data_IF_488380634703
#
_entry.id   IF_488380634703
#
_cell.length_a   1.000
_cell.length_b   1.000
_cell.length_c   1.000
_cell.angle_alpha   90.00
_cell.angle_beta   90.00
_cell.angle_gamma   90.00
#
_symmetry.space_group_name_H-M   'P 1'
#
loop_
_entity.id
_entity.type
_entity.pdbx_description
1 polymer ?
#
# COMPACT_ATOMS: atom_id res chain seq x y z
N UNK A 1 16.65 -10.67 24.21
CA UNK A 1 16.48 -11.85 23.41
C UNK A 1 14.74 -12.48 23.01
N UNK A 2 13.94 -12.02 23.73
CA UNK A 2 12.94 -12.64 23.84
C UNK A 2 11.98 -11.17 22.86
N UNK A 3 12.38 -10.19 22.91
CA UNK A 3 11.09 -8.89 22.27
C UNK A 3 12.31 -8.69 20.61
N UNK A 4 13.66 -8.92 21.01
CA UNK A 4 14.19 -8.90 19.73
C UNK A 4 13.85 -9.94 18.80
N UNK A 5 13.79 -11.18 18.60
CA UNK A 5 13.09 -12.00 17.76
C UNK A 5 11.66 -11.47 16.80
N UNK A 6 10.65 -11.06 17.65
CA UNK A 6 9.67 -10.80 17.80
C UNK A 6 9.47 -9.02 16.30
N UNK A 7 10.92 -7.94 16.66
CA UNK A 7 10.84 -7.47 16.35
C UNK A 7 11.39 -7.57 14.91
N UNK A 8 12.21 -8.49 14.92
CA UNK A 8 12.91 -9.28 13.17
C UNK A 8 12.02 -9.90 13.02
N UNK A 9 10.91 -10.35 13.05
CA UNK A 9 10.08 -10.86 12.31
C UNK A 9 8.99 -10.29 11.72
N UNK A 10 8.77 -9.23 12.38
CA UNK A 10 8.18 -7.90 11.97
C UNK A 10 8.41 -7.32 10.84
N UNK A 11 9.53 -7.03 10.97
CA UNK A 11 10.75 -6.43 9.60
C UNK A 11 10.95 -7.44 8.63
N UNK A 12 11.06 -8.60 8.50
CA UNK A 12 10.79 -9.66 7.33
C UNK A 12 9.25 -9.68 7.01
N UNK A 13 8.38 -9.53 7.62
CA UNK A 13 6.92 -9.70 7.07
C UNK A 13 6.57 -8.48 6.72
N UNK A 14 6.46 -7.09 7.30
CA UNK A 14 6.62 -5.92 6.09
C UNK A 14 7.54 -6.07 4.92
N UNK A 15 9.00 -6.38 5.09
CA UNK A 15 9.73 -6.22 3.29
C UNK A 15 8.85 -7.26 2.78
N UNK A 16 8.64 -8.58 3.63
CA UNK A 16 7.80 -9.29 1.84
C UNK A 16 6.20 -9.01 1.93
N UNK A 17 5.57 -7.61 2.49
CA UNK A 17 4.68 -6.63 2.14
C UNK A 17 4.66 -5.53 1.29
N UNK A 18 5.95 -5.03 1.11
CA UNK A 18 6.78 -3.81 0.48
C UNK A 18 7.12 -4.81 -1.22
N UNK A 19 7.80 -5.62 -0.80
CA UNK A 19 8.58 -6.33 -1.99
C UNK A 19 6.94 -6.74 -2.93
N UNK A 20 6.00 -7.11 -1.93
CA UNK A 20 4.34 -7.57 -2.56
C UNK A 20 3.47 -6.23 -3.31
N UNK A 21 4.08 -5.21 -2.78
CA UNK A 21 2.82 -4.14 -3.21
C UNK A 21 4.34 -3.59 -4.52
N UNK A 22 5.46 -3.58 -3.70
CA UNK A 22 6.40 -3.18 -5.30
C UNK A 22 6.03 -3.63 -6.43
N UNK A 23 5.88 -4.85 -6.65
CA UNK A 23 5.12 -5.63 -8.07
C UNK A 23 3.91 -5.45 -8.54
N UNK A 24 2.93 -4.69 -7.75
CA UNK A 24 1.86 -3.73 -8.46
C UNK A 24 2.40 -2.03 -9.15
N UNK A 25 3.18 -1.78 -8.46
CA UNK A 25 3.65 -0.69 -8.86
C UNK A 25 4.70 -0.38 -9.71
N UNK A 26 5.47 -1.17 -10.44
CA UNK A 26 6.37 -1.75 -11.28
C UNK A 26 5.43 -1.68 -12.63
N UNK A 27 4.78 -2.70 -12.63
CA UNK A 27 3.79 -2.79 -13.84
C UNK A 27 2.76 -1.61 -14.19
N UNK A 28 2.73 -0.61 -13.51
CA UNK A 28 1.91 0.37 -13.69
C UNK A 28 2.62 1.35 -14.10
N UNK A 29 4.06 1.34 -13.96
CA UNK A 29 5.12 2.71 -14.16
C UNK A 29 5.42 2.28 -15.40
N UNK A 30 5.97 1.13 -15.33
CA UNK A 30 6.22 0.23 -17.01
C UNK A 30 5.15 0.74 -18.05
N UNK A 31 3.94 0.42 -17.63
CA UNK A 31 2.79 1.42 -18.83
C UNK A 31 3.25 1.96 -19.38
N UNK A 32 4.06 3.29 -18.47
CA UNK A 32 4.36 4.64 -19.07
C UNK A 32 2.62 5.35 -19.87
N UNK A 33 1.37 5.35 -18.46
CA UNK A 33 0.30 5.64 -19.39
C UNK A 33 0.66 7.34 -19.05
N UNK A 34 1.31 7.75 -18.44
CA UNK A 34 1.43 8.96 -18.04
C UNK A 34 2.77 9.27 -17.12
N UNK A 35 3.38 10.74 -17.17
CA UNK A 35 4.41 10.94 -16.30
C UNK A 35 4.28 11.23 -14.99
N UNK A 36 5.35 10.62 -14.34
CA UNK A 36 5.21 10.76 -12.71
C UNK A 36 4.87 9.69 -12.09
N UNK A 37 4.34 8.32 -12.57
CA UNK A 37 3.99 7.49 -12.07
C UNK A 37 5.30 6.77 -11.13
N UNK A 38 6.45 7.18 -11.51
CA UNK A 38 7.33 6.79 -10.34
C UNK A 38 7.23 6.88 -8.91
N UNK A 39 6.34 7.57 -8.57
CA UNK A 39 6.18 8.24 -7.09
C UNK A 39 5.43 7.27 -6.77
N UNK A 40 4.50 6.15 -7.57
CA UNK A 40 3.85 5.23 -6.39
C UNK A 40 4.65 3.86 -6.12
N UNK A 41 6.08 4.13 -6.20
CA UNK A 41 7.02 3.41 -5.45
C UNK A 41 6.87 3.58 -3.90
N UNK A 42 7.25 5.01 -3.82
CA UNK A 42 6.88 5.71 -2.54
C UNK A 42 5.73 5.72 -1.72
N UNK A 43 4.47 5.58 -3.10
CA UNK A 43 3.27 5.61 -1.95
C UNK A 43 3.07 4.00 -1.45
N UNK A 44 3.11 3.32 -2.42
CA UNK A 44 3.59 1.41 -1.83
C UNK A 44 4.21 1.44 -0.52
N UNK A 45 5.44 2.38 -0.35
CA UNK A 45 6.75 1.99 0.78
C UNK A 45 5.79 2.66 1.91
N UNK A 46 5.44 4.00 1.52
CA UNK A 46 4.77 4.44 2.93
C UNK A 46 3.60 4.43 3.27
N UNK A 47 2.76 3.61 2.84
CA UNK A 47 1.37 3.03 3.21
C UNK A 47 1.69 1.93 3.97
N UNK A 48 2.75 0.77 3.25
CA UNK A 48 3.09 -0.09 4.04
C UNK A 48 3.74 0.38 5.40
N UNK A 49 4.90 1.26 5.57
CA UNK A 49 5.10 1.68 6.90
C UNK A 49 4.06 2.54 7.94
N UNK A 50 3.18 3.10 7.48
CA UNK A 50 2.25 4.13 7.55
C UNK A 50 1.20 2.93 8.60
N UNK A 51 0.89 1.91 7.87
CA UNK A 51 -0.12 0.79 8.39
C UNK A 51 1.06 -0.35 9.18
N UNK A 52 2.20 -0.42 9.35
CA UNK A 52 2.86 -1.23 10.32
C UNK A 52 2.87 -0.32 11.55
N UNK A 53 3.30 1.17 11.37
CA UNK A 53 3.54 1.43 12.61
C UNK A 53 1.77 1.95 13.41
N UNK A 54 0.71 2.15 12.39
CA UNK A 54 -0.48 1.48 12.93
C UNK A 54 -1.42 1.06 12.99
N UNK A 55 -0.46 -0.19 13.45
CA UNK A 55 -1.02 -1.73 13.20
C UNK A 55 -0.27 -1.88 14.77
N UNK A 56 0.24 -1.70 15.17
CA UNK A 56 1.34 -1.79 16.23
C UNK A 56 1.08 -0.98 17.22
N UNK A 57 0.38 0.37 16.82
CA UNK A 57 -0.02 1.32 17.76
C UNK A 57 -1.32 0.95 19.02
N UNK A 58 -1.16 2.00 19.81
CA UNK A 58 -1.84 1.31 21.08
C UNK A 58 -3.59 2.41 20.83
N UNK A 59 -3.69 2.98 19.44
CA UNK A 59 -5.19 3.78 19.21
C UNK A 59 -6.01 2.77 18.59
N UNK A 60 -7.12 2.78 19.06
CA UNK A 60 -8.50 2.03 18.64
C UNK A 60 -8.30 2.25 16.90
N UNK A 61 -8.76 1.00 16.36
CA UNK A 61 -9.14 0.82 15.02
C UNK A 61 -9.47 2.41 14.08
N UNK A 62 -10.86 2.39 14.78
CA UNK A 62 -11.31 3.86 14.11
C UNK A 62 -10.36 5.20 14.08
N UNK A 63 -9.58 5.04 15.24
CA UNK A 63 -9.01 6.26 15.08
C UNK A 63 -7.15 6.06 14.08
N UNK A 64 -7.20 5.01 14.09
CA UNK A 64 -6.02 4.26 13.23
C UNK A 64 -6.46 4.78 12.06
N UNK A 65 -7.51 3.72 11.52
CA UNK A 65 -7.76 4.59 9.68
C UNK A 65 -8.17 6.25 9.63
N UNK A 66 -8.50 6.59 10.58
CA UNK A 66 -8.39 8.25 10.56
C UNK A 66 -7.52 8.89 10.05
N UNK A 67 -6.32 8.45 10.95
CA UNK A 67 -4.96 8.99 11.01
C UNK A 67 -4.32 8.37 9.28
N UNK A 68 -4.35 7.13 9.04
CA UNK A 68 -3.88 6.41 7.76
C UNK A 68 -4.43 7.76 6.62
N UNK A 69 -6.22 7.73 6.65
CA UNK A 69 -6.25 8.75 5.89
C UNK A 69 -5.67 10.40 5.71
N UNK A 70 -5.28 10.88 6.98
CA UNK A 70 -4.81 12.26 7.01
C UNK A 70 -3.30 12.27 6.49
N UNK A 71 -2.70 11.20 6.86
CA UNK A 71 -1.07 10.95 6.76
C UNK A 71 -1.04 10.40 5.26
N UNK A 72 -2.05 9.52 4.55
CA UNK A 72 -2.39 9.05 2.95
C UNK A 72 -2.43 10.52 2.08
N UNK A 73 -3.25 11.64 2.43
CA UNK A 73 -3.70 12.56 1.93
C UNK A 73 -2.75 13.31 1.67
N UNK A 74 -1.80 13.14 3.12
CA UNK A 74 -0.25 14.33 3.05
C UNK A 74 0.34 14.27 2.17
N UNK A 75 0.47 12.44 2.05
CA UNK A 75 1.81 11.72 1.44
C UNK A 75 1.68 11.79 0.20
N UNK A 76 0.58 11.69 -0.66
CA UNK A 76 -0.39 11.48 -1.90
C UNK A 76 0.04 13.00 -2.52
N UNK A 77 -0.35 13.99 -1.27
CA UNK A 77 -0.20 15.50 -1.66
C UNK A 77 1.17 16.00 -1.84
N UNK A 78 2.05 15.64 -0.75
CA UNK A 78 3.29 15.91 -1.04
C UNK A 78 3.86 14.98 -2.48
N UNK A 79 3.91 13.97 -2.23
CA UNK A 79 3.99 13.21 -3.83
C UNK A 79 3.97 13.91 -5.60
N UNK A 80 2.24 14.27 -5.04
CA UNK A 80 1.97 14.72 -6.55
C UNK A 80 3.01 16.37 -6.42
N UNK A 81 2.59 16.94 -4.92
CA UNK A 81 3.19 18.62 -5.45
C UNK A 81 4.87 18.33 -5.91
N UNK A 82 5.38 16.74 -5.74
CA UNK A 82 6.96 16.73 -6.52
C UNK A 82 6.56 17.04 -7.52
N UNK A 83 5.93 16.25 -8.84
CA UNK A 83 5.40 16.78 -10.13
C UNK A 83 5.22 18.47 -10.98
N UNK A 84 4.68 19.11 -9.91
CA UNK A 84 4.45 20.28 -10.37
C UNK A 84 5.66 20.99 -11.30
N UNK A 85 5.46 22.03 -11.10
CA UNK A 85 6.90 22.61 -11.55
C UNK A 85 7.35 23.84 -10.93
N UNK A 86 8.83 23.16 -10.99
CA UNK A 86 10.12 23.38 -10.03
C UNK A 86 10.37 24.95 -9.31
N UNK A 87 9.70 25.70 -10.11
CA UNK A 87 9.55 27.07 -10.07
C UNK A 87 8.43 27.37 -8.71
N UNK A 88 7.73 26.43 -8.42
CA UNK A 88 6.54 26.52 -7.53
C UNK A 88 6.72 26.64 -6.30
N UNK A 89 6.49 27.48 -5.28
CA UNK A 89 6.85 27.27 -3.67
C UNK A 89 5.54 25.77 -3.47
N UNK A 90 5.92 26.19 -1.89
CA UNK A 90 5.64 24.69 -1.75
C UNK A 90 3.73 25.13 -0.94
N UNK A 91 3.28 26.23 -0.90
CA UNK A 91 2.48 26.85 -0.56
C UNK A 91 1.50 26.52 -2.25
N UNK A 92 2.33 27.54 -3.00
CA UNK A 92 1.58 27.21 -4.79
C UNK A 92 1.52 25.92 -5.28
N UNK A 93 1.98 24.70 -4.68
CA UNK A 93 2.19 23.70 -5.04
C UNK A 93 1.06 22.90 -4.91
N UNK A 94 0.20 23.26 -3.02
CA UNK A 94 -0.85 22.74 -3.00
C UNK A 94 -1.94 23.78 -3.44
N UNK A 95 -2.23 24.97 -3.54
CA UNK A 95 -3.48 25.59 -4.21
C UNK A 95 -3.85 24.97 -5.46
N UNK A 96 -2.07 24.36 -6.46
CA UNK A 96 -2.78 23.99 -7.87
C UNK A 96 -3.28 23.08 -7.63
N UNK A 97 -2.63 21.76 -6.81
CA UNK A 97 -3.38 20.35 -6.61
C UNK A 97 -4.86 21.11 -6.21
N UNK A 98 -5.42 21.49 -5.37
CA UNK A 98 -6.72 21.86 -4.74
C UNK A 98 -7.24 22.09 -6.15
N UNK A 99 -6.80 23.17 -6.98
CA UNK A 99 -7.28 23.41 -8.12
C UNK A 99 -7.82 22.35 -9.03
N UNK A 100 -6.99 21.59 -9.37
CA UNK A 100 -6.94 20.98 -10.30
C UNK A 100 -7.89 19.96 -9.71
N UNK A 101 -7.99 19.08 -8.05
CA UNK A 101 -8.94 18.37 -7.85
C UNK A 101 -10.51 19.01 -8.03
N UNK A 102 -10.81 20.11 -7.57
CA UNK A 102 -11.88 20.73 -7.65
C UNK A 102 -12.18 20.89 -9.04
N UNK A 103 -11.36 21.01 -9.67
CA UNK A 103 -11.98 21.60 -11.30
C UNK A 103 -12.09 19.83 -12.05
N UNK A 104 -11.69 18.89 -11.46
CA UNK A 104 -11.77 17.58 -12.21
C UNK A 104 -12.96 17.30 -11.28
N UNK A 105 -13.54 17.19 -10.15
CA UNK A 105 -14.41 17.10 -9.09
C UNK A 105 -16.20 17.90 -9.96
N UNK A 106 -15.33 18.98 -10.23
CA UNK A 106 -16.61 19.63 -11.12
C UNK A 106 -17.16 19.27 -11.99
N UNK A 107 -15.94 18.66 -13.20
CA UNK A 107 -16.24 18.51 -14.43
C UNK A 107 -16.98 16.66 -14.12
N UNK A 108 -16.25 15.97 -13.16
CA UNK A 108 -17.01 14.50 -13.14
C UNK A 108 -18.66 14.48 -12.63
N UNK A 109 -18.91 15.70 -11.62
CA UNK A 109 -20.77 15.91 -11.25
C UNK A 109 -21.75 16.49 -12.84
N UNK A 110 -20.42 17.44 -13.45
CA UNK A 110 -21.54 17.49 -14.55
C UNK A 110 -21.69 17.29 -15.89
N UNK A 111 -21.30 15.97 -16.01
CA UNK A 111 -20.59 14.61 -17.38
C UNK A 111 -19.69 15.12 -18.16
N UNK A 112 -18.71 15.84 -17.23
CA UNK A 112 -17.42 16.16 -18.31
C UNK A 112 -16.30 15.28 -18.40
N UNK A 113 -15.39 14.90 -19.10
CA UNK A 113 -14.25 14.39 -18.78
C UNK A 113 -13.10 15.15 -18.73
N UNK A 114 -12.27 14.43 -18.10
CA UNK A 114 -11.04 15.20 -16.90
C UNK A 114 -9.82 14.46 -18.10
N UNK A 115 -8.91 15.03 -18.62
CA UNK A 115 -7.96 14.53 -19.45
C UNK A 115 -6.35 14.62 -18.65
N UNK A 116 -5.93 15.34 -17.29
CA UNK A 116 -5.27 15.44 -16.57
C UNK A 116 -4.71 14.20 -15.81
N UNK A 117 -3.23 14.47 -16.64
CA UNK A 117 -2.57 13.32 -15.85
C UNK A 117 -2.14 13.34 -14.96
N UNK A 118 -2.15 14.19 -13.67
CA UNK A 118 -1.87 14.61 -12.18
C UNK A 118 -2.85 14.15 -12.04
N UNK A 119 -3.57 14.56 -12.04
CA UNK A 119 -5.44 13.90 -11.02
C UNK A 119 -5.39 12.15 -11.45
N UNK A 120 -4.99 11.58 -12.83
CA UNK A 120 -4.87 10.24 -12.97
C UNK A 120 -4.13 9.48 -11.70
N UNK A 121 -2.71 10.33 -11.70
CA UNK A 121 -1.08 9.83 -10.73
C UNK A 121 -1.78 9.58 -9.61
N UNK A 122 -2.46 10.90 -9.06
CA UNK A 122 -2.79 10.77 -7.73
C UNK A 122 -4.50 9.79 -7.27
N UNK A 123 -5.19 9.59 -8.26
CA UNK A 123 -5.83 8.09 -7.82
C UNK A 123 -5.59 7.35 -7.60
N UNK A 124 -4.49 6.89 -8.57
CA UNK A 124 -3.41 5.65 -8.66
C UNK A 124 -2.98 5.63 -7.23
N UNK A 125 -2.46 6.71 -6.74
CA UNK A 125 -1.80 7.11 -5.73
C UNK A 125 -2.35 6.44 -4.38
N UNK A 126 -3.96 7.06 -4.08
CA UNK A 126 -4.65 6.58 -3.36
C UNK A 126 -4.66 5.65 -3.19
N UNK A 127 -5.45 4.97 -4.38
CA UNK A 127 -5.75 3.08 -4.46
C UNK A 127 -4.90 2.52 -3.85
N UNK A 128 -3.83 3.02 -4.35
CA UNK A 128 -2.68 1.92 -3.68
C UNK A 128 -2.24 2.32 -2.38
N UNK A 129 -2.03 3.62 -2.08
CA UNK A 129 -2.55 3.53 -0.76
C UNK A 129 -3.36 2.84 0.08
N UNK A 130 -4.34 3.21 -0.22
CA UNK A 130 -5.15 2.49 0.87
C UNK A 130 -5.18 0.71 0.84
N UNK A 131 -4.59 -0.06 -0.64
CA UNK A 131 -4.57 -1.12 -0.28
C UNK A 131 -3.23 -1.52 0.56
N UNK A 132 -1.86 -0.80 0.09
CA UNK A 132 -0.98 -1.01 1.25
C UNK A 132 -1.27 -0.99 2.72
N UNK A 133 -2.31 0.22 2.89
CA UNK A 133 -2.57 0.27 4.24
C UNK A 133 -3.25 -0.71 4.72
N UNK A 134 -4.25 -1.08 4.18
CA UNK A 134 -5.22 -2.40 4.69
C UNK A 134 -4.77 -3.57 4.73
N UNK A 135 -3.36 -3.88 3.43
CA UNK A 135 -2.83 -5.13 3.60
C UNK A 135 -1.60 -5.56 4.70
N UNK A 136 -1.39 -4.12 5.11
CA UNK A 136 -0.21 -3.97 6.21
C UNK A 136 -1.30 -4.11 7.62
N UNK A 137 -2.49 -3.61 8.22
CA UNK A 137 -3.16 -3.64 8.79
C UNK A 137 -3.83 -4.43 9.11
N UNK A 138 -4.69 -5.73 8.70
CA UNK A 138 -4.78 -6.89 8.54
C UNK A 138 -3.95 -8.31 8.35
N UNK A 139 -2.71 -7.69 8.01
CA UNK A 139 -1.74 -8.47 8.61
C UNK A 139 -0.94 -8.59 10.19
N UNK A 140 -0.50 -7.32 10.20
CA UNK A 140 -0.13 -7.15 11.43
C UNK A 140 -1.08 -7.03 12.96
N UNK A 141 -1.94 -6.13 12.62
CA UNK A 141 -2.93 -6.33 14.25
C UNK A 141 -4.32 -7.04 14.15
N UNK A 142 -5.07 -7.41 12.86
CA UNK A 142 -5.65 -8.88 13.48
C UNK A 142 -5.24 -10.12 12.80
N UNK A 143 -4.05 -10.11 12.18
CA UNK A 143 -3.60 -11.26 11.88
C UNK A 143 -4.18 -12.37 10.54
N UNK A 144 -4.77 -11.83 9.43
CA UNK A 144 -5.92 -12.35 8.96
C UNK A 144 -5.56 -12.47 7.50
N UNK A 145 -4.93 -13.01 7.24
CA UNK A 145 -3.91 -13.47 6.18
C UNK A 145 -4.95 -13.18 4.54
N UNK A 146 -5.87 -13.84 4.35
CA UNK A 146 -6.62 -13.15 3.29
C UNK A 146 -6.87 -12.23 3.26
N UNK A 147 -7.51 -11.41 4.11
CA UNK A 147 -7.97 -9.63 4.03
C UNK A 147 -6.71 -9.10 3.74
N UNK A 148 -5.93 -9.25 3.99
CA UNK A 148 -4.19 -8.44 3.77
C UNK A 148 -3.90 -8.63 2.27
N UNK A 149 -4.07 -10.12 1.63
CA UNK A 149 -3.60 -10.07 0.30
C UNK A 149 -4.93 -9.47 -1.01
N UNK A 150 -6.11 -9.72 -0.22
CA UNK A 150 -7.38 -9.76 -1.32
C UNK A 150 -7.04 -8.71 -2.27
N UNK A 151 -7.29 -7.17 -1.09
CA UNK A 151 -7.48 -5.80 -1.57
C UNK A 151 -6.08 -5.52 -2.80
N UNK A 152 -5.04 -5.71 -2.11
CA UNK A 152 -4.04 -5.70 -3.23
C UNK A 152 -3.97 -6.76 -4.65
N UNK A 153 -4.24 -7.51 -4.24
CA UNK A 153 -4.58 -8.75 -5.42
C UNK A 153 -5.49 -8.11 -6.62
N UNK A 154 -6.62 -7.28 -6.05
CA UNK A 154 -7.76 -7.48 -6.63
C UNK A 154 -7.09 -5.63 -7.96
N UNK A 155 -6.25 -4.92 -7.11
CA UNK A 155 -4.92 -3.93 -8.07
C UNK A 155 -4.71 -4.54 -9.08
N UNK A 156 -3.74 -5.68 -8.15
CA UNK A 156 -2.94 -6.76 -10.10
C UNK A 156 -3.77 -7.36 -10.34
N UNK A 157 -5.02 -7.66 -10.80
CA UNK A 157 -6.42 -7.97 -11.41
C UNK A 157 -6.52 -6.68 -12.26
N UNK A 158 -6.95 -5.71 -12.01
CA UNK A 158 -7.02 -4.94 -12.56
C UNK A 158 -5.97 -4.01 -13.57
N UNK A 159 -4.97 -4.25 -13.29
CA UNK A 159 -3.74 -3.87 -13.73
C UNK A 159 -3.63 -4.98 -15.25
N UNK A 160 -3.54 -6.15 -14.75
CA UNK A 160 -4.05 -7.49 -15.76
C UNK A 160 -4.73 -6.91 -16.69
N UNK A 161 -5.58 -6.49 -16.31
CA UNK A 161 -6.73 -6.04 -18.04
C UNK A 161 -6.41 -4.86 -18.57
N UNK A 162 -5.59 -3.83 -18.00
CA UNK A 162 -5.51 -2.61 -18.29
C UNK A 162 -4.27 -2.06 -19.08
N UNK A 163 -2.92 -3.19 -18.54
CA UNK A 163 -1.31 -2.95 -18.78
C UNK A 163 -0.75 -4.00 -19.44
N UNK A 164 -0.82 -4.20 -20.18
CA UNK A 164 -0.54 -5.90 -20.94
C UNK A 164 1.06 -5.78 -21.05
N UNK A 165 1.75 -4.88 -21.17
CA UNK A 165 3.08 -4.75 -21.06
C UNK A 165 3.84 -5.59 -19.58
N UNK A 166 4.39 -7.02 -19.64
CA UNK A 166 5.41 -7.24 -18.59
C UNK A 166 4.63 -8.05 -17.36
N UNK A 167 3.43 -8.10 -17.79
CA UNK A 167 2.23 -8.67 -16.57
C UNK A 167 2.64 -9.70 -15.79
N UNK A 168 2.86 -10.98 -16.67
CA UNK A 168 3.31 -12.03 -16.21
C UNK A 168 4.18 -12.23 -15.01
N UNK A 169 5.07 -11.94 -15.05
CA UNK A 169 6.62 -11.43 -13.83
C UNK A 169 5.73 -10.67 -13.26
N UNK A 170 4.66 -9.72 -13.49
CA UNK A 170 4.44 -8.97 -11.95
C UNK A 170 3.28 -9.96 -11.31
N UNK A 171 2.54 -10.96 -11.75
CA UNK A 171 1.60 -11.53 -11.15
C UNK A 171 2.06 -12.78 -10.50
N UNK A 172 3.29 -13.22 -10.92
CA UNK A 172 3.99 -14.21 -10.79
C UNK A 172 4.97 -13.75 -9.13
N UNK A 173 5.12 -12.49 -9.26
CA UNK A 173 6.17 -12.13 -8.08
C UNK A 173 5.04 -11.79 -7.02
N UNK A 174 4.51 -11.07 -7.37
CA UNK A 174 3.13 -11.20 -6.42
C UNK A 174 2.27 -12.20 -5.69
N UNK A 175 2.00 -13.14 -6.30
CA UNK A 175 1.63 -14.33 -5.74
C UNK A 175 2.84 -15.00 -5.41
N UNK A 176 3.84 -14.80 -5.12
CA UNK A 176 5.23 -15.52 -4.82
C UNK A 176 5.41 -14.82 -3.33
N UNK A 177 5.50 -13.42 -3.44
CA UNK A 177 5.27 -12.51 -2.02
C UNK A 177 3.68 -12.86 -1.11
N UNK A 178 2.78 -13.05 -1.70
CA UNK A 178 1.65 -13.13 -1.21
C UNK A 178 1.47 -14.06 -0.73
N UNK A 179 1.88 -15.54 -0.93
CA UNK A 179 2.17 -16.48 -0.63
C UNK A 179 3.07 -16.66 1.09
N UNK A 180 4.21 -16.34 0.83
CA UNK A 180 5.36 -16.17 1.90
C UNK A 180 4.54 -15.05 2.88
N UNK A 181 3.64 -14.01 2.59
CA UNK A 181 2.65 -13.31 3.81
C UNK A 181 1.59 -13.97 4.91
N UNK A 182 1.11 -14.92 3.51
CA UNK A 182 0.12 -16.26 4.14
C UNK A 182 1.18 -17.27 5.15
N UNK A 183 2.03 -17.76 4.55
CA UNK A 183 2.67 -18.72 5.33
C UNK A 183 3.43 -17.95 6.28
N UNK A 184 3.95 -16.97 6.22
CA UNK A 184 4.52 -16.37 7.75
C UNK A 184 3.30 -16.40 8.85
N UNK A 185 2.11 -15.59 8.16
CA UNK A 185 0.61 -15.21 9.23
C UNK A 185 0.13 -16.50 10.00
N UNK A 186 0.19 -17.39 9.57
CA UNK A 186 -0.07 -19.07 9.39
C UNK A 186 0.58 -19.60 10.44
N UNK A 187 1.83 -19.39 9.94
CA UNK A 187 2.63 -20.01 11.19
C UNK A 187 2.51 -19.21 12.43
N UNK A 188 2.46 -18.39 12.54
CA UNK A 188 2.22 -17.16 13.85
C UNK A 188 1.16 -18.18 14.34
N UNK A 189 0.12 -17.62 13.60
CA UNK A 189 -1.47 -18.45 14.07
C UNK A 189 -1.18 -19.37 15.37
N UNK A 190 -0.15 -20.83 14.77
CA UNK A 190 -0.28 -21.79 15.06
C UNK A 190 0.93 -21.95 15.91
N UNK A 191 1.97 -21.02 16.17
CA UNK A 191 2.68 -20.91 17.07
C UNK A 191 2.21 -20.48 18.71
N UNK A 192 0.83 -19.23 18.36
CA UNK A 192 -0.02 -19.14 19.28
C UNK A 192 -0.87 -19.88 19.68
N UNK A 193 -1.71 -21.09 19.47
CA UNK A 193 -2.36 -21.71 18.85
C UNK A 193 -1.43 -22.85 20.11
N UNK A 194 -0.27 -23.11 19.75
CA UNK A 194 0.74 -24.47 20.66
C UNK A 194 0.78 -23.84 21.92
N UNK A 195 1.59 -22.71 21.84
CA UNK A 195 1.48 -21.94 23.52
C UNK A 195 0.16 -21.91 23.89
N UNK A 196 -0.83 -21.87 23.76
CA UNK A 196 -2.50 -21.84 24.65
C UNK A 196 -2.51 -22.95 25.28
N UNK A 197 -2.35 -23.90 24.13
CA UNK A 197 -2.26 -25.37 24.14
C UNK A 197 -0.78 -26.02 25.28
N UNK A 198 -0.17 -25.03 25.71
CA UNK A 198 0.89 -25.95 26.09
C UNK A 198 1.80 -27.01 26.32
N UNK A 199 1.78 -27.02 24.88
CA UNK A 199 2.46 -28.14 23.43
C UNK A 199 4.09 -27.63 23.51
N UNK A 200 4.79 -28.62 23.91
CA UNK A 200 6.53 -28.26 23.82
C UNK A 200 6.65 -28.26 22.02
N UNK A 201 6.95 -27.09 21.50
CA UNK A 201 7.76 -27.05 20.00
C UNK A 201 9.19 -27.58 19.48
N UNK A 202 9.40 -28.13 19.29
CA UNK A 202 11.10 -28.13 19.17
C UNK A 202 11.99 -27.09 18.62
N UNK A 203 13.44 -26.64 19.53
CA UNK A 203 13.76 -25.40 18.96
C UNK A 203 13.58 -25.19 16.74
N UNK A 204 13.66 -26.04 16.42
CA UNK A 204 13.70 -25.87 14.65
C UNK A 204 13.13 -25.44 13.90
N UNK A 205 11.80 -25.06 14.53
CA UNK A 205 10.02 -23.84 14.07
C UNK A 205 10.44 -22.76 14.60
#
# INVERSE_FOLDING_TARGET
MRSESRLWEGWSVLFLIICMLLSIAWPINSAKWTEGLDILYLVVIGSALAGFFLAKSQFPGAIAHLFSLVYGTAWVAFLGGTLLAPQFTWRERLIELGNRINAWLWKALHGGTSSDNLIFVLFLAAILWLAGYVSTWYNFREHKAWQSIVPSGSVVLWNLYYAPEQLEFSLVAYLFFALLVVINSNLLQRKQEWRAAKVKYGSDI
#
